data_IF_408305502702
#
_entry.id   IF_408305502702
#
_cell.length_a   1.000
_cell.length_b   1.000
_cell.length_c   1.000
_cell.angle_alpha   90.00
_cell.angle_beta   90.00
_cell.angle_gamma   90.00
#
_symmetry.space_group_name_H-M   'P 1'
#
loop_
_entity.id
_entity.type
_entity.pdbx_description
1 polymer ?
#
# COMPACT_ATOMS: atom_id res chain seq x y z
N UNK A 1 17.79 10.80 3.11
CA UNK A 1 16.30 11.05 3.59
C UNK A 1 16.46 10.32 5.36
N UNK A 2 16.09 11.07 6.05
CA UNK A 2 15.93 10.51 7.16
C UNK A 2 15.39 12.21 8.30
N UNK A 3 16.09 13.04 8.15
CA UNK A 3 16.01 14.27 8.69
C UNK A 3 14.84 15.02 9.41
N UNK A 4 13.30 14.55 8.35
CA UNK A 4 12.56 15.02 7.50
C UNK A 4 11.62 14.27 7.58
N UNK A 5 11.22 13.36 8.39
CA UNK A 5 10.10 12.52 8.58
C UNK A 5 9.33 13.46 9.88
N UNK A 6 8.76 14.20 9.19
CA UNK A 6 7.64 14.40 10.23
C UNK A 6 6.34 13.40 10.64
N UNK A 7 6.64 12.58 11.72
CA UNK A 7 5.81 11.49 12.22
C UNK A 7 4.36 11.86 12.06
N UNK A 8 3.66 12.11 11.03
CA UNK A 8 2.79 12.46 11.05
C UNK A 8 1.93 10.98 11.57
N UNK A 9 0.91 11.11 12.61
CA UNK A 9 0.52 9.54 12.87
C UNK A 9 -0.93 9.12 12.08
N UNK A 10 -0.94 10.14 10.34
CA UNK A 10 -1.97 10.29 9.96
C UNK A 10 -2.00 8.82 8.59
N UNK A 11 -3.28 8.06 9.08
CA UNK A 11 -3.26 6.48 8.51
C UNK A 11 -3.43 7.21 6.96
N UNK A 12 -2.24 6.81 5.68
CA UNK A 12 -2.23 6.64 4.97
C UNK A 12 -3.06 5.50 4.21
N UNK A 13 -4.20 5.94 4.20
CA UNK A 13 -5.28 4.77 3.76
C UNK A 13 -5.26 4.72 1.97
N UNK A 14 -4.22 5.64 1.14
CA UNK A 14 -4.20 5.18 0.22
C UNK A 14 -3.29 5.74 -0.79
N UNK A 15 -2.18 4.50 -1.36
CA UNK A 15 -0.89 4.73 -2.07
C UNK A 15 -1.37 4.60 -3.51
N UNK A 16 -0.60 5.61 -3.96
CA UNK A 16 -0.39 6.20 -5.55
C UNK A 16 0.98 5.90 -5.58
N UNK A 17 1.76 5.20 -7.05
CA UNK A 17 2.55 4.63 -7.49
C UNK A 17 2.52 4.76 -9.27
N UNK A 18 3.16 5.71 -9.15
CA UNK A 18 3.98 5.73 -10.97
C UNK A 18 4.70 4.82 -11.58
N UNK A 19 4.34 3.41 -12.43
CA UNK A 19 5.34 2.42 -12.41
C UNK A 19 5.85 3.02 -14.06
N UNK A 20 6.76 2.49 -14.12
CA UNK A 20 7.08 3.05 -15.54
C UNK A 20 6.58 2.32 -16.77
N UNK A 21 6.18 1.20 -16.65
CA UNK A 21 5.44 0.28 -17.82
C UNK A 21 3.95 0.17 -17.31
N UNK A 22 3.42 0.35 -16.54
CA UNK A 22 2.18 -0.13 -16.18
C UNK A 22 1.23 1.70 -15.96
N UNK A 23 1.80 2.63 -15.97
CA UNK A 23 1.46 3.73 -15.45
C UNK A 23 0.99 3.91 -14.12
N UNK A 24 -0.01 4.68 -13.82
CA UNK A 24 -0.29 4.83 -12.57
C UNK A 24 -1.32 3.91 -11.98
N UNK A 25 -0.93 3.67 -10.44
CA UNK A 25 -1.00 2.68 -9.91
C UNK A 25 -2.12 3.00 -8.56
N UNK A 26 -3.01 2.88 -7.88
CA UNK A 26 -4.15 3.29 -6.99
C UNK A 26 -4.38 2.09 -5.94
N UNK A 27 -3.96 2.07 -4.63
CA UNK A 27 -4.01 1.13 -3.89
C UNK A 27 -4.52 1.64 -2.53
N UNK A 28 -5.81 1.11 -1.95
CA UNK A 28 -5.78 1.09 -0.94
C UNK A 28 -4.80 -0.23 0.07
N UNK A 29 -4.10 0.54 1.78
CA UNK A 29 -3.56 0.24 2.26
C UNK A 29 -3.63 -0.19 3.64
N UNK A 30 -3.79 -1.28 3.90
CA UNK A 30 -4.07 -1.76 5.37
C UNK A 30 -2.85 -2.15 6.06
N UNK A 31 -2.52 -1.84 7.25
CA UNK A 31 -1.74 -2.53 8.41
C UNK A 31 -2.23 -3.05 9.10
N UNK A 32 -1.67 -4.69 9.46
CA UNK A 32 -2.37 -5.43 10.34
C UNK A 32 -0.92 -5.50 11.73
N UNK A 33 -1.21 -5.70 12.59
CA UNK A 33 0.33 -6.21 13.70
C UNK A 33 -0.89 -7.21 13.92
N UNK A 34 -0.05 -8.80 13.63
CA UNK A 34 -0.76 -9.77 13.93
C UNK A 34 -0.66 -10.44 15.87
N UNK A 35 -0.85 -9.24 16.79
CA UNK A 35 -0.92 -9.27 17.84
C UNK A 35 0.16 -7.95 18.51
N UNK A 36 -0.15 -7.65 20.32
CA UNK A 36 0.22 -6.41 20.50
C UNK A 36 1.78 -6.45 20.75
N UNK A 37 2.44 -7.21 20.48
CA UNK A 37 4.39 -7.53 20.51
C UNK A 37 4.80 -8.38 18.84
N UNK A 38 3.73 -8.37 18.16
CA UNK A 38 3.95 -9.58 17.16
C UNK A 38 5.27 -8.58 16.02
N UNK A 39 6.34 -9.39 16.31
CA UNK A 39 7.48 -8.82 15.03
C UNK A 39 6.62 -9.15 13.83
N UNK A 40 5.86 -10.03 13.75
CA UNK A 40 5.05 -10.11 12.12
C UNK A 40 3.71 -9.34 12.07
N UNK A 41 4.21 -8.29 10.81
CA UNK A 41 2.65 -7.47 10.61
C UNK A 41 2.68 -7.90 9.04
N UNK A 42 1.48 -7.40 8.73
CA UNK A 42 1.09 -7.76 7.47
C UNK A 42 0.41 -6.49 6.87
N UNK A 43 1.00 -6.34 5.37
CA UNK A 43 0.53 -4.98 4.39
C UNK A 43 -0.35 -5.30 3.36
N UNK A 44 -1.60 -5.20 3.15
CA UNK A 44 -2.35 -5.60 2.41
C UNK A 44 -2.06 -4.24 1.43
N UNK A 45 -1.97 -4.51 -0.01
CA UNK A 45 -2.12 -2.84 -0.94
C UNK A 45 -3.66 -3.91 -2.01
N UNK A 46 -4.71 -3.31 -1.63
CA UNK A 46 -6.23 -3.65 -2.45
C UNK A 46 -5.88 -2.72 -3.65
N UNK A 47 -6.09 -3.21 -4.94
CA UNK A 47 -6.68 -1.88 -6.00
C UNK A 47 -7.98 -1.34 -5.73
N UNK A 48 -7.81 -0.10 -5.52
CA UNK A 48 -8.73 1.37 -5.45
C UNK A 48 -9.58 1.38 -6.33
N UNK A 49 -9.36 1.04 -7.64
CA UNK A 49 -9.92 0.84 -8.99
C UNK A 49 -9.63 0.09 -9.99
N UNK A 50 -10.85 -0.32 -10.93
CA UNK A 50 -10.82 -1.27 -11.64
C UNK A 50 -9.90 -1.01 -12.38
N UNK A 51 -9.19 -0.05 -13.02
CA UNK A 51 -8.19 0.26 -13.53
C UNK A 51 -6.72 -0.29 -12.95
N UNK A 52 -6.51 0.10 -11.69
CA UNK A 52 -5.45 -1.00 -11.47
C UNK A 52 -5.84 -2.67 -11.14
N UNK A 53 -6.55 -2.89 -10.85
CA UNK A 53 -7.09 -3.99 -10.80
C UNK A 53 -6.77 -5.26 -11.74
N UNK A 54 -7.19 -4.52 -12.93
CA UNK A 54 -6.72 -5.04 -14.26
C UNK A 54 -5.62 -5.15 -14.87
N UNK A 55 -4.94 -4.20 -14.33
CA UNK A 55 -3.15 -4.49 -14.63
C UNK A 55 -2.58 -5.30 -13.53
N UNK A 56 -3.27 -5.96 -12.02
CA UNK A 56 -2.83 -7.23 -11.80
C UNK A 56 -2.60 -8.43 -12.21
N UNK A 57 -2.07 -9.53 -11.55
CA UNK A 57 -2.39 -10.73 -12.52
C UNK A 57 -3.28 -11.48 -12.22
N UNK A 58 -3.97 -12.67 -12.80
CA UNK A 58 -5.11 -13.23 -12.46
C UNK A 58 -5.11 -14.47 -11.94
N UNK A 59 -3.91 -14.90 -11.33
CA UNK A 59 -3.37 -15.77 -10.55
C UNK A 59 -2.62 -15.38 -9.79
N UNK A 60 -3.25 -16.22 -8.42
CA UNK A 60 -2.14 -16.26 -6.85
C UNK A 60 -1.23 -17.73 -6.99
#
# INVERSE_FOLDING_TARGET
>A
MWKEHDVSGERIVLKRYLHPDVGLLRFEFSYLYLGRRSEISLATLTPADEETAAKLPSSF
#
